data_IF_195282995978
#
_entry.id   IF_195282995978
#
_cell.length_a   1.000
_cell.length_b   1.000
_cell.length_c   1.000
_cell.angle_alpha   90.00
_cell.angle_beta   90.00
_cell.angle_gamma   90.00
#
_symmetry.space_group_name_H-M   'P 1'
#
loop_
_entity.id
_entity.type
_entity.pdbx_description
1 polymer ?
#
# COMPACT_ATOMS: atom_id res chain seq x y z
N UNK A 1 21.07 -10.84 15.89
CA UNK A 1 19.66 -11.97 15.99
C UNK A 1 21.12 -12.93 16.25
N UNK A 2 20.70 -13.85 17.55
CA UNK A 2 21.62 -15.27 17.32
C UNK A 2 20.47 -16.27 16.51
N UNK A 3 20.97 -16.99 15.70
CA UNK A 3 19.88 -17.68 14.81
C UNK A 3 20.71 -19.23 15.21
N UNK A 4 19.37 -20.14 15.48
CA UNK A 4 19.77 -21.55 15.66
C UNK A 4 19.60 -22.31 14.33
N UNK A 5 19.56 -23.10 13.39
CA UNK A 5 21.29 -23.24 12.93
C UNK A 5 21.46 -22.14 12.80
N UNK A 6 22.85 -21.48 12.60
CA UNK A 6 23.68 -20.51 11.84
C UNK A 6 23.31 -20.24 10.82
N UNK A 7 22.70 -20.95 9.86
CA UNK A 7 22.17 -20.87 8.36
C UNK A 7 20.55 -21.19 8.26
N UNK A 8 19.98 -20.99 9.14
CA UNK A 8 18.51 -21.37 9.54
C UNK A 8 17.40 -20.24 8.58
N UNK A 9 17.89 -19.25 8.13
CA UNK A 9 17.20 -18.46 7.31
C UNK A 9 17.83 -18.76 5.34
N UNK A 10 18.93 -19.77 5.07
CA UNK A 10 19.14 -19.96 4.19
C UNK A 10 18.35 -21.42 4.20
N UNK A 11 18.10 -22.09 5.09
CA UNK A 11 17.22 -23.20 5.47
C UNK A 11 15.94 -23.41 5.54
N UNK A 12 15.54 -22.23 5.69
CA UNK A 12 13.85 -21.98 5.46
C UNK A 12 13.43 -21.18 4.07
N UNK A 13 14.57 -21.31 3.11
CA UNK A 13 14.81 -20.87 1.55
C UNK A 13 13.51 -19.28 1.68
N UNK A 14 13.84 -18.77 2.88
CA UNK A 14 13.33 -16.94 2.66
C UNK A 14 13.42 -16.01 1.86
N UNK A 15 14.36 -16.06 1.57
CA UNK A 15 14.80 -14.80 0.41
C UNK A 15 13.89 -15.70 -0.81
N UNK A 16 13.78 -16.84 -1.28
CA UNK A 16 13.11 -16.82 -2.06
C UNK A 16 11.15 -16.39 -2.06
N UNK A 17 10.84 -17.42 -0.59
CA UNK A 17 9.43 -16.46 -0.43
C UNK A 17 9.34 -15.20 -0.47
N UNK A 18 10.26 -14.51 -0.32
CA UNK A 18 10.41 -12.73 -0.21
C UNK A 18 10.24 -12.28 -1.91
N UNK A 19 11.12 -12.87 -2.94
CA UNK A 19 11.36 -13.19 -4.27
C UNK A 19 10.00 -13.25 -4.54
N UNK A 20 9.35 -14.55 -4.46
CA UNK A 20 7.86 -15.03 -4.75
C UNK A 20 6.78 -13.60 -4.60
N UNK A 21 6.92 -13.24 -3.26
CA UNK A 21 5.67 -12.39 -2.68
C UNK A 21 6.09 -11.01 -3.55
N UNK A 22 7.48 -10.41 -3.59
CA UNK A 22 7.68 -9.44 -3.94
C UNK A 22 6.95 -9.37 -5.21
N UNK A 23 7.12 -10.79 -6.30
CA UNK A 23 6.58 -10.14 -7.52
C UNK A 23 5.08 -9.70 -8.02
N UNK A 24 4.25 -10.16 -6.55
CA UNK A 24 2.93 -9.33 -6.53
C UNK A 24 2.78 -8.22 -5.98
N UNK A 25 3.64 -7.49 -5.65
CA UNK A 25 3.51 -5.94 -4.96
C UNK A 25 3.13 -5.30 -6.02
N UNK A 26 2.48 -4.61 -5.79
CA UNK A 26 1.32 -3.24 -6.48
C UNK A 26 2.08 -2.06 -7.04
N UNK A 27 3.02 -1.50 -5.81
CA UNK A 27 3.69 -0.52 -5.76
C UNK A 27 5.40 -0.76 -5.82
N UNK A 28 6.33 -0.12 -6.07
CA UNK A 28 7.91 -0.18 -5.79
C UNK A 28 8.04 -0.23 -4.06
N UNK A 29 7.47 0.68 -3.40
CA UNK A 29 7.55 0.83 -2.64
C UNK A 29 7.18 -0.54 -1.53
N UNK A 30 6.36 -0.83 -2.02
CA UNK A 30 6.26 -2.55 -1.37
C UNK A 30 7.02 -3.50 -1.69
N UNK A 31 7.31 -3.66 -2.86
CA UNK A 31 8.41 -4.54 -3.01
C UNK A 31 9.82 -4.09 -2.44
N UNK A 32 9.92 -2.89 -2.36
CA UNK A 32 11.31 -3.03 -1.10
C UNK A 32 10.82 -3.35 -0.08
N UNK A 33 9.50 -3.13 0.58
CA UNK A 33 9.34 -3.30 2.16
C UNK A 33 9.99 -4.72 1.93
N UNK A 34 8.85 -5.75 1.37
CA UNK A 34 9.01 -6.85 1.23
C UNK A 34 10.46 -7.82 1.16
N UNK A 35 11.04 -7.13 0.02
CA UNK A 35 12.51 -7.54 -0.34
C UNK A 35 13.37 -7.13 0.95
N UNK A 36 13.05 -6.38 2.20
CA UNK A 36 14.24 -6.20 3.06
C UNK A 36 13.86 -6.61 4.15
N UNK A 37 12.67 -7.12 4.32
CA UNK A 37 11.84 -7.99 5.26
C UNK A 37 12.51 -9.36 6.25
N UNK A 38 12.74 -8.96 7.68
CA UNK A 38 13.84 -9.94 8.25
C UNK A 38 13.25 -11.12 9.00
N UNK A 39 13.49 -11.79 9.26
CA UNK A 39 12.61 -12.65 10.20
C UNK A 39 12.58 -12.30 11.63
N UNK A 40 11.62 -12.09 12.32
CA UNK A 40 11.49 -11.54 13.53
C UNK A 40 12.06 -12.85 14.95
N UNK A 41 12.31 -12.14 15.48
CA UNK A 41 12.21 -13.20 17.05
C UNK A 41 11.55 -12.74 18.07
N UNK A 42 10.43 -11.63 18.30
CA UNK A 42 9.70 -10.96 18.70
C UNK A 42 8.62 -11.39 18.49
N UNK A 43 8.37 -12.63 19.08
CA UNK A 43 6.43 -13.02 19.06
C UNK A 43 5.68 -12.09 19.05
N UNK A 44 5.40 -10.71 19.61
CA UNK A 44 4.26 -9.94 19.45
C UNK A 44 4.38 -9.06 18.10
N UNK A 45 5.38 -8.98 17.83
CA UNK A 45 5.76 -8.45 16.58
C UNK A 45 5.26 -9.43 15.16
N UNK A 46 5.72 -10.35 15.16
CA UNK A 46 5.52 -11.47 14.33
C UNK A 46 4.25 -12.01 14.48
N UNK A 47 3.44 -12.13 15.55
CA UNK A 47 1.95 -12.61 15.89
C UNK A 47 1.49 -11.30 15.10
N UNK A 48 1.23 -10.21 15.84
CA UNK A 48 0.41 -8.74 14.67
C UNK A 48 0.42 -9.08 13.52
N UNK A 49 2.03 -9.31 12.82
CA UNK A 49 2.25 -9.29 11.16
C UNK A 49 1.26 -10.23 10.71
N UNK A 50 0.77 -11.61 11.03
CA UNK A 50 0.52 -12.71 11.06
C UNK A 50 -1.46 -12.62 11.11
N UNK A 51 -2.01 -11.50 11.97
CA UNK A 51 -2.67 -11.46 12.75
C UNK A 51 -3.41 -10.21 11.40
N UNK A 52 -2.96 -9.72 10.80
CA UNK A 52 -2.88 -8.34 9.25
C UNK A 52 -3.30 -9.13 8.72
N UNK A 53 -2.06 -10.36 7.79
CA UNK A 53 -2.33 -11.18 6.87
C UNK A 53 -3.60 -12.46 7.04
N UNK A 54 -3.86 -12.64 8.19
CA UNK A 54 -5.36 -13.69 8.38
C UNK A 54 -6.40 -12.58 8.21
N UNK A 55 -6.76 -11.59 8.64
CA UNK A 55 -7.83 -10.42 8.63
C UNK A 55 -7.74 -10.44 6.72
N UNK A 56 -6.92 -10.46 6.34
CA UNK A 56 -7.28 -9.90 4.60
C UNK A 56 -7.26 -11.43 3.48
N UNK A 57 -6.31 -12.51 4.47
CA UNK A 57 -6.74 -13.86 4.15
C UNK A 57 -8.13 -13.61 3.97
N UNK A 58 -9.02 -14.05 5.40
CA UNK A 58 -10.43 -14.11 5.33
C UNK A 58 -11.13 -13.12 4.89
N UNK A 59 -10.61 -12.00 4.12
CA UNK A 59 -11.53 -11.44 2.87
C UNK A 59 -11.78 -12.25 1.66
N UNK A 60 -10.64 -12.52 1.42
CA UNK A 60 -10.38 -13.10 -0.17
C UNK A 60 -11.15 -14.12 -0.36
N UNK A 61 -11.02 -15.32 1.08
CA UNK A 61 -11.62 -16.66 0.99
C UNK A 61 -13.54 -16.24 1.29
N UNK A 62 -13.73 -15.09 1.98
CA UNK A 62 -14.76 -14.65 1.87
C UNK A 62 -15.66 -13.97 -0.06
N UNK A 63 -15.11 -14.11 -0.72
CA UNK A 63 -15.24 -13.58 -1.88
C UNK A 63 -15.14 -12.12 -1.68
N UNK A 64 -14.84 -11.41 -0.90
CA UNK A 64 -14.21 -9.93 -0.94
C UNK A 64 -13.02 -9.58 -1.32
N UNK A 65 -13.32 -9.46 -2.55
CA UNK A 65 -12.21 -8.34 -3.64
C UNK A 65 -12.03 -7.37 -2.90
N UNK A 66 -10.72 -6.99 -2.33
CA UNK A 66 -9.67 -5.83 -2.26
C UNK A 66 -9.55 -4.53 -3.33
N UNK A 67 -10.13 -3.53 -3.09
CA UNK A 67 -9.78 -2.54 -4.13
C UNK A 67 -8.91 -2.72 -4.89
N UNK A 68 -8.20 -2.47 -6.15
CA UNK A 68 -6.92 -2.47 -6.91
C UNK A 68 -6.71 -0.24 -6.39
N UNK A 69 -5.01 -0.55 -5.56
CA UNK A 69 -4.55 0.32 -5.74
C UNK A 69 -3.81 0.80 -6.85
N UNK A 70 -3.30 2.25 -7.02
CA UNK A 70 -2.90 3.26 -8.33
C UNK A 70 -1.27 2.39 -7.83
N UNK A 71 -0.34 2.11 -8.72
CA UNK A 71 0.59 1.56 -8.84
C UNK A 71 2.16 3.05 -8.83
N UNK A 72 1.66 4.03 -9.12
CA UNK A 72 2.69 5.24 -9.86
C UNK A 72 2.62 5.45 -8.63
N UNK A 73 4.77 6.26 -8.23
CA UNK A 73 5.30 7.18 -7.56
C UNK A 73 4.57 8.40 -7.70
N UNK A 74 3.56 9.01 -6.80
CA UNK A 74 3.58 10.44 -6.82
C UNK A 74 4.65 11.32 -5.93
N UNK A 75 5.60 10.29 -5.19
CA UNK A 75 6.78 11.91 -4.39
C UNK A 75 7.08 12.43 -5.32
N UNK A 76 7.98 11.89 -6.69
CA UNK A 76 8.11 12.97 -7.74
C UNK A 76 7.79 14.35 -7.81
N UNK A 77 6.60 14.37 -8.22
CA UNK A 77 5.69 15.00 -8.48
C UNK A 77 5.34 16.03 -7.51
N UNK A 78 4.98 15.78 -6.29
CA UNK A 78 4.80 16.68 -4.79
C UNK A 78 5.86 17.07 -4.36
N UNK A 79 7.27 16.58 -4.69
CA UNK A 79 8.75 17.27 -4.69
C UNK A 79 8.46 18.60 -5.36
N UNK A 80 8.32 18.23 -6.78
CA UNK A 80 8.22 18.87 -7.39
C UNK A 80 7.32 20.48 -7.57
N UNK A 81 6.26 20.06 -6.91
CA UNK A 81 5.22 21.12 -6.22
C UNK A 81 5.99 22.52 -5.31
N UNK A 82 6.86 21.74 -4.71
CA UNK A 82 7.33 22.63 -3.53
C UNK A 82 8.19 23.95 -3.80
N UNK A 83 8.32 23.46 -5.40
CA UNK A 83 9.53 24.51 -6.03
C UNK A 83 8.71 25.89 -6.21
N UNK A 84 9.17 27.06 -6.55
CA UNK A 84 8.47 28.38 -6.37
C UNK A 84 8.39 28.06 -8.31
N UNK A 85 7.28 28.58 -9.14
CA UNK A 85 7.41 28.70 -10.05
C UNK A 85 7.29 27.32 -11.42
N UNK A 86 7.67 25.87 -10.46
CA UNK A 86 7.38 24.82 -10.89
C UNK A 86 5.89 24.40 -11.08
N UNK A 87 5.36 23.94 -12.31
CA UNK A 87 4.51 23.40 -12.86
C UNK A 87 4.24 22.05 -13.22
N UNK A 88 3.28 20.78 -12.90
CA UNK A 88 3.64 19.64 -13.06
C UNK A 88 2.26 19.60 -14.42
N UNK A 89 2.49 18.65 -15.42
CA UNK A 89 1.62 18.46 -16.59
C UNK A 89 0.18 17.91 -16.39
N UNK A 90 -0.49 17.96 -17.08
CA UNK A 90 -2.19 17.57 -16.85
C UNK A 90 -1.88 16.06 -16.60
N UNK A 91 -1.31 15.34 -17.48
CA UNK A 91 -0.38 13.38 -17.18
C UNK A 91 -0.39 13.61 -15.55
N UNK A 92 0.43 14.17 -15.30
CA UNK A 92 0.76 14.34 -13.94
C UNK A 92 -0.03 14.37 -12.89
N UNK A 93 -0.84 14.99 -13.03
CA UNK A 93 -2.77 15.47 -12.05
C UNK A 93 -2.97 14.20 -12.04
N UNK A 94 -3.38 13.51 -13.54
CA UNK A 94 -4.36 12.25 -13.55
C UNK A 94 -3.43 11.47 -12.56
N UNK A 95 -2.39 11.16 -12.12
CA UNK A 95 -1.60 9.86 -12.16
C UNK A 95 -2.09 10.29 -10.33
N UNK A 96 -1.82 11.31 -10.01
CA UNK A 96 -1.41 12.08 -8.55
C UNK A 96 -3.54 11.93 -7.91
N UNK A 97 -4.42 12.27 -8.85
CA UNK A 97 -5.43 11.73 -9.13
C UNK A 97 -6.12 10.29 -8.66
N UNK A 98 -5.46 9.61 -9.36
CA UNK A 98 -5.86 8.31 -9.52
C UNK A 98 -5.12 7.68 -8.29
N UNK A 99 -4.10 7.70 -7.48
CA UNK A 99 -3.60 7.67 -5.65
C UNK A 99 -4.52 7.50 -5.48
N UNK A 100 -5.38 9.18 -5.04
CA UNK A 100 -6.01 9.69 -4.26
C UNK A 100 -7.24 8.62 -4.34
N UNK A 101 -7.96 8.46 -5.25
CA UNK A 101 -9.14 7.89 -5.79
C UNK A 101 -8.91 6.34 -5.18
N UNK A 102 -7.74 5.41 -5.83
CA UNK A 102 -7.78 4.29 -5.55
C UNK A 102 -7.61 4.20 -3.60
N UNK A 103 -6.50 5.12 -3.21
CA UNK A 103 -6.45 4.94 -1.41
C UNK A 103 -8.04 5.02 -0.78
N UNK A 104 -8.83 6.02 -1.34
CA UNK A 104 -10.41 6.50 -0.89
C UNK A 104 -11.11 5.13 -1.26
N UNK A 105 -10.84 4.77 -2.29
CA UNK A 105 -11.88 3.06 -2.40
C UNK A 105 -11.44 1.83 -1.38
N UNK A 106 -10.10 2.22 -1.23
CA UNK A 106 -9.08 0.75 -0.05
C UNK A 106 -10.13 1.41 1.34
N UNK A 107 -10.02 2.58 1.49
CA UNK A 107 -10.40 3.14 3.25
C UNK A 107 -11.52 2.89 2.88
N UNK A 108 -12.55 3.22 2.54
CA UNK A 108 -13.80 3.06 2.17
C UNK A 108 -14.29 1.34 2.75
N UNK A 109 -13.56 0.69 1.50
CA UNK A 109 -13.40 -0.94 1.59
C UNK A 109 -13.43 -1.29 3.02
N UNK A 110 -12.62 -1.31 3.86
CA UNK A 110 -11.86 -1.63 5.06
C UNK A 110 -13.24 -0.95 5.57
N UNK A 111 -13.31 -0.07 5.62
CA UNK A 111 -14.47 0.53 6.70
C UNK A 111 -15.88 -0.15 6.74
N UNK A 112 -15.92 -0.24 5.63
CA UNK A 112 -17.31 -0.99 5.63
C UNK A 112 -17.15 -2.99 6.31
N UNK A 113 -15.86 -3.08 6.12
CA UNK A 113 -15.69 -4.49 6.69
C UNK A 113 -14.40 -4.49 8.03
N UNK A 114 -14.70 -3.68 8.71
CA UNK A 114 -14.21 -3.16 10.23
C UNK A 114 -14.15 -4.39 11.28
N UNK A 115 -15.46 -5.21 11.06
CA UNK A 115 -15.04 -6.18 12.36
C UNK A 115 -14.45 -7.43 11.51
N UNK A 116 -14.13 -7.25 10.94
CA UNK A 116 -13.62 -8.65 10.32
C UNK A 116 -11.94 -8.06 9.49
N UNK A 117 -11.54 -7.06 9.67
CA UNK A 117 -10.38 -6.53 9.75
C UNK A 117 -9.89 -4.86 10.70
N UNK A 118 -9.97 -6.14 12.32
CA UNK A 118 -9.94 -4.44 13.49
C UNK A 118 -8.12 -4.40 13.57
N UNK A 119 -7.26 -5.23 13.12
CA UNK A 119 -6.19 -4.67 13.16
C UNK A 119 -5.53 -3.54 11.62
N UNK A 120 -6.36 -3.63 10.83
CA UNK A 120 -6.51 -2.53 9.49
C UNK A 120 -7.31 -1.56 9.80
N UNK A 121 -7.84 -1.36 10.72
CA UNK A 121 -8.55 -0.16 11.41
C UNK A 121 -7.83 0.18 11.93
N UNK A 122 -6.66 0.55 12.84
CA UNK A 122 -5.63 0.84 13.66
C UNK A 122 -5.01 1.64 12.62
N UNK A 123 -4.40 0.79 11.83
CA UNK A 123 -3.83 1.31 10.71
C UNK A 123 -3.92 3.01 9.81
N UNK A 124 -5.00 2.89 9.55
CA UNK A 124 -6.11 3.48 8.74
C UNK A 124 -6.68 4.82 10.11
N UNK A 125 -6.14 4.68 11.18
CA UNK A 125 -7.30 5.53 12.22
C UNK A 125 -6.54 7.07 12.31
N UNK A 126 -5.48 7.03 11.43
CA UNK A 126 -5.03 8.63 11.36
C UNK A 126 -4.94 9.02 9.92
N UNK A 127 -5.64 8.36 8.46
CA UNK A 127 -5.98 8.43 7.47
C UNK A 127 -6.64 8.95 7.33
N UNK A 128 -7.60 10.05 5.96
CA UNK A 128 -8.90 10.13 5.68
C UNK A 128 -8.83 10.26 4.29
N UNK A 129 -9.91 9.65 3.86
CA UNK A 129 -10.43 10.00 2.31
C UNK A 129 -10.08 11.67 1.79
N UNK A 130 -9.71 11.94 0.89
CA UNK A 130 -9.83 13.35 0.43
C UNK A 130 -10.46 13.24 -1.22
N UNK A 131 -11.58 14.41 -1.33
CA UNK A 131 -12.05 14.36 -2.76
C UNK A 131 -11.68 15.59 -3.12
N UNK A 132 -10.88 16.31 -2.59
CA UNK A 132 -10.96 17.97 -2.95
C UNK A 132 -10.08 18.65 -4.09
N UNK A 133 -8.48 17.46 -3.87
CA UNK A 133 -8.22 17.32 -4.72
C UNK A 133 -8.37 16.63 -6.28
N UNK A 134 -8.95 15.60 -6.67
CA UNK A 134 -9.73 14.96 -7.50
C UNK A 134 -10.74 15.62 -8.25
N UNK A 135 -11.33 16.55 -6.91
CA UNK A 135 -12.47 17.15 -7.71
C UNK A 135 -11.89 18.74 -8.11
N UNK A 136 -11.06 18.87 -7.58
CA UNK A 136 -10.45 20.22 -8.41
C UNK A 136 -9.31 19.85 -9.55
N UNK A 137 -8.83 18.97 -9.79
CA UNK A 137 -8.59 18.47 -11.42
C UNK A 137 -9.53 17.96 -12.13
N UNK A 138 -10.66 17.93 -11.59
CA UNK A 138 -11.82 16.88 -12.84
C UNK A 138 -12.64 18.71 -13.13
N UNK A 139 -12.21 19.69 -12.16
CA UNK A 139 -12.85 20.90 -12.24
C UNK A 139 -12.00 21.58 -13.99
N UNK A 140 -10.61 21.18 -14.53
CA UNK A 140 -10.07 21.74 -14.68
C UNK A 140 -9.46 21.29 -16.11
N UNK A 141 -9.46 19.32 -15.62
CA UNK A 141 -8.60 18.82 -16.51
C UNK A 141 -10.19 17.90 -16.93
N UNK A 142 -10.05 17.59 -18.05
CA UNK A 142 -10.47 16.47 -18.35
C UNK A 142 -9.59 14.85 -18.67
N UNK A 143 -10.75 13.54 -19.15
CA UNK A 143 -10.03 12.30 -18.87
C UNK A 143 -8.65 12.26 -19.30
N UNK A 144 -8.08 13.08 -20.45
CA UNK A 144 -7.06 13.19 -21.18
C UNK A 144 -5.96 13.92 -20.68
N UNK A 145 -6.09 15.11 -19.76
CA UNK A 145 -5.25 16.16 -19.13
C UNK A 145 -4.81 17.46 -19.44
N UNK A 146 -6.30 17.32 -20.66
CA UNK A 146 -5.98 18.57 -21.36
C UNK A 146 -7.37 19.33 -20.99
#
# INVERSE_FOLDING_TARGET
>A
MKTYPEDLFESIEFDLVKQAVSKRAVTERARDRIQSLKPSSDFVIATNDLQEVHEILGLYQSDFAVPALAAEDIKPFLLRLKIQGATLEGEDFLIIKSMIESFNRVHYFFKQHAMRTPSIQDKFAHLSPNKAVPDEIDRVLDRRGV
#
